data_IF_204980924916
#
_entry.id   IF_204980924916
#
_cell.length_a   1.000
_cell.length_b   1.000
_cell.length_c   1.000
_cell.angle_alpha   90.00
_cell.angle_beta   90.00
_cell.angle_gamma   90.00
#
_symmetry.space_group_name_H-M   'P 1'
#
loop_
_entity.id
_entity.type
_entity.pdbx_description
1 polymer ?
#
# COMPACT_ATOMS: atom_id res chain seq x y z
N UNK A 1 3.29 -4.07 71.78
CA UNK A 1 2.98 -5.75 70.87
C UNK A 1 3.51 -5.67 70.16
N UNK A 2 4.55 -6.51 69.51
CA UNK A 2 5.39 -6.74 68.62
C UNK A 2 4.40 -7.26 67.55
N UNK A 3 4.18 -7.60 66.29
CA UNK A 3 4.07 -8.09 65.07
C UNK A 3 4.68 -7.70 64.25
N UNK A 4 5.62 -9.08 63.71
CA UNK A 4 6.63 -8.86 62.13
C UNK A 4 5.81 -9.10 61.19
N UNK A 5 5.76 -8.05 59.72
CA UNK A 5 5.51 -8.88 58.74
C UNK A 5 6.80 -9.93 58.25
N UNK A 6 6.71 -11.12 57.55
CA UNK A 6 7.27 -11.80 57.05
C UNK A 6 7.36 -11.41 55.56
N UNK A 7 8.74 -11.25 55.44
CA UNK A 7 8.77 -11.31 54.05
C UNK A 7 9.85 -12.78 53.32
N UNK A 8 9.46 -12.96 52.03
CA UNK A 8 9.87 -14.43 51.98
C UNK A 8 11.26 -14.43 50.98
N UNK A 9 12.13 -15.32 51.10
CA UNK A 9 13.92 -15.18 51.13
C UNK A 9 13.74 -15.16 49.92
N UNK A 10 14.73 -13.97 49.47
CA UNK A 10 15.72 -14.04 47.84
C UNK A 10 16.22 -15.28 47.72
N UNK A 11 16.19 -15.70 46.20
CA UNK A 11 17.05 -17.13 45.58
C UNK A 11 18.13 -16.55 45.30
N UNK A 12 19.43 -16.73 46.03
CA UNK A 12 20.69 -16.90 45.15
C UNK A 12 20.75 -17.94 44.17
N UNK A 13 20.91 -17.76 42.98
CA UNK A 13 21.19 -18.66 42.23
C UNK A 13 22.60 -19.32 42.40
N UNK A 14 23.45 -20.12 42.81
CA UNK A 14 24.39 -21.05 42.56
C UNK A 14 24.66 -21.48 41.33
N UNK A 15 26.20 -21.61 41.22
CA UNK A 15 26.59 -21.71 39.19
C UNK A 15 26.87 -23.68 39.83
N UNK A 16 25.73 -24.08 38.61
CA UNK A 16 26.21 -25.04 37.99
C UNK A 16 27.31 -25.82 37.77
N UNK A 17 28.27 -26.79 38.03
CA UNK A 17 29.56 -26.81 37.38
C UNK A 17 28.89 -28.31 36.99
N UNK A 18 28.70 -27.93 35.20
CA UNK A 18 28.65 -29.39 34.25
C UNK A 18 30.07 -29.82 34.06
N UNK A 19 30.63 -30.73 34.52
CA UNK A 19 32.03 -31.46 33.89
C UNK A 19 31.95 -32.39 32.91
N UNK A 20 31.86 -31.54 31.26
CA UNK A 20 31.83 -32.60 30.68
C UNK A 20 32.94 -32.91 29.91
N UNK A 21 33.33 -34.66 30.47
CA UNK A 21 34.54 -35.03 30.10
C UNK A 21 34.36 -35.33 28.54
N UNK A 22 35.43 -34.32 27.63
CA UNK A 22 35.62 -34.39 26.53
C UNK A 22 37.45 -35.08 26.08
N UNK A 23 37.47 -36.34 26.10
CA UNK A 23 38.66 -37.17 25.42
C UNK A 23 39.66 -36.09 24.51
N UNK A 24 40.67 -35.81 25.09
CA UNK A 24 41.90 -35.20 23.94
C UNK A 24 42.19 -36.07 22.58
N UNK A 25 41.89 -35.75 21.92
CA UNK A 25 42.03 -36.60 20.66
C UNK A 25 43.41 -35.09 19.78
N UNK A 26 44.22 -35.76 20.09
CA UNK A 26 45.37 -34.74 19.71
C UNK A 26 45.61 -35.39 17.82
N UNK A 27 45.41 -34.27 17.15
CA UNK A 27 45.50 -34.44 15.21
C UNK A 27 46.09 -32.79 15.27
N UNK A 28 47.52 -33.21 15.56
CA UNK A 28 48.51 -32.74 14.32
C UNK A 28 48.38 -32.12 13.48
N UNK A 29 48.22 -31.30 12.95
CA UNK A 29 48.19 -30.59 11.54
C UNK A 29 49.18 -28.83 11.31
N UNK A 30 50.08 -29.78 10.66
CA UNK A 30 51.08 -28.73 9.94
C UNK A 30 50.58 -27.52 9.20
N UNK A 31 51.43 -26.52 8.63
CA UNK A 31 51.30 -24.98 8.88
C UNK A 31 50.89 -25.26 7.06
N UNK A 32 50.05 -24.08 6.43
CA UNK A 32 50.52 -23.49 5.56
C UNK A 32 49.11 -23.00 4.51
N UNK A 33 48.71 -21.69 4.94
CA UNK A 33 48.33 -20.41 4.51
C UNK A 33 47.72 -20.43 3.26
N UNK A 34 46.65 -19.45 3.12
CA UNK A 34 45.88 -18.68 1.79
C UNK A 34 45.19 -19.35 1.19
N UNK A 35 43.86 -19.57 2.04
CA UNK A 35 42.53 -19.87 1.40
C UNK A 35 41.15 -19.73 1.57
N UNK A 36 41.51 -19.16 3.25
CA UNK A 36 40.48 -18.45 4.14
C UNK A 36 40.00 -17.46 4.24
N UNK A 37 40.36 -16.45 3.96
CA UNK A 37 39.60 -15.31 3.83
C UNK A 37 38.97 -14.31 2.71
N UNK A 38 38.60 -15.55 1.59
CA UNK A 38 38.01 -14.66 0.45
C UNK A 38 36.65 -15.20 -0.04
N UNK A 39 36.19 -16.35 0.73
CA UNK A 39 34.97 -16.40 0.62
C UNK A 39 34.04 -15.74 1.79
N UNK A 40 34.15 -15.01 3.27
CA UNK A 40 33.23 -14.34 3.80
C UNK A 40 33.12 -12.85 3.04
N UNK A 41 34.50 -12.36 2.35
CA UNK A 41 34.75 -10.96 2.24
C UNK A 41 33.99 -10.85 0.43
N UNK A 42 33.96 -12.45 -0.43
CA UNK A 42 32.65 -12.14 -1.48
C UNK A 42 31.28 -12.29 -1.23
N UNK A 43 31.30 -13.00 0.14
CA UNK A 43 29.71 -13.46 0.58
C UNK A 43 28.99 -11.82 1.30
N UNK A 44 30.16 -10.75 2.12
CA UNK A 44 29.89 -9.57 2.43
C UNK A 44 29.66 -8.84 1.02
N UNK A 45 30.44 -8.32 0.18
CA UNK A 45 30.58 -7.80 -1.14
C UNK A 45 29.43 -8.02 -1.61
N UNK A 46 28.79 -9.36 -2.42
CA UNK A 46 27.60 -10.07 -2.87
C UNK A 46 26.32 -9.60 -2.08
N UNK A 47 26.03 -9.38 -0.54
CA UNK A 47 25.27 -8.80 -0.27
C UNK A 47 25.40 -7.48 -0.22
N UNK A 48 26.32 -6.82 -0.13
CA UNK A 48 26.63 -4.97 -0.40
C UNK A 48 25.73 -4.64 -1.86
N UNK A 49 26.28 -5.41 -2.73
CA UNK A 49 25.83 -5.58 -4.03
C UNK A 49 24.60 -5.11 -4.17
N UNK A 50 23.87 -6.50 -3.82
CA UNK A 50 22.18 -6.50 -4.21
C UNK A 50 21.88 -5.76 -3.41
N UNK A 51 22.20 -5.24 -1.99
CA UNK A 51 21.03 -4.27 -1.02
C UNK A 51 21.28 -2.93 -1.59
N UNK A 52 22.24 -2.22 -2.10
CA UNK A 52 22.57 -1.25 -2.67
C UNK A 52 21.67 -1.30 -4.23
N UNK A 53 21.95 -2.06 -4.97
CA UNK A 53 20.68 -2.14 -6.31
C UNK A 53 19.11 -2.13 -6.12
N UNK A 54 19.02 -2.48 -4.65
CA UNK A 54 18.04 -2.33 -3.88
C UNK A 54 17.05 -1.14 -3.77
N UNK A 55 18.13 -0.74 -2.92
CA UNK A 55 17.88 0.97 -2.42
C UNK A 55 18.11 1.88 -4.13
N UNK A 56 18.43 1.97 -4.99
CA UNK A 56 18.82 2.59 -5.88
C UNK A 56 17.66 2.22 -6.95
N UNK A 57 17.12 1.24 -6.79
CA UNK A 57 15.95 0.80 -7.36
C UNK A 57 14.60 1.63 -6.49
N UNK A 58 14.66 1.33 -5.25
CA UNK A 58 14.06 2.18 -4.32
C UNK A 58 13.82 3.84 -4.48
N UNK A 59 15.10 4.26 -4.54
CA UNK A 59 14.85 5.30 -4.68
C UNK A 59 14.53 6.01 -5.84
N UNK A 60 14.98 5.75 -7.03
CA UNK A 60 14.87 5.92 -8.42
C UNK A 60 13.19 5.46 -8.98
N UNK A 61 12.74 4.72 -8.17
CA UNK A 61 11.20 4.55 -8.99
C UNK A 61 10.22 5.28 -7.42
N UNK A 62 10.92 5.29 -6.73
CA UNK A 62 10.09 6.81 -5.88
C UNK A 62 9.85 8.02 -6.22
N UNK A 63 11.66 8.44 -6.23
CA UNK A 63 11.56 9.64 -7.03
C UNK A 63 10.64 9.86 -8.38
N UNK A 64 10.85 8.81 -9.44
CA UNK A 64 10.07 9.01 -10.23
C UNK A 64 8.68 9.42 -10.39
N UNK A 65 7.79 8.55 -9.28
CA UNK A 65 6.56 8.68 -8.69
C UNK A 65 6.28 10.15 -8.43
N UNK A 66 7.14 10.55 -7.61
CA UNK A 66 7.35 12.61 -7.00
C UNK A 66 7.14 13.16 -8.04
N UNK A 67 8.57 13.20 -8.85
CA UNK A 67 8.38 14.03 -10.13
C UNK A 67 7.27 13.07 -11.43
N UNK A 68 6.67 12.52 -11.25
CA UNK A 68 5.31 12.74 -12.34
C UNK A 68 4.83 13.45 -11.60
N UNK A 69 3.98 13.16 -10.72
CA UNK A 69 3.29 14.15 -10.42
C UNK A 69 3.75 15.70 -10.41
N UNK A 70 4.83 16.15 -9.56
CA UNK A 70 4.89 17.48 -9.52
C UNK A 70 4.93 18.26 -10.61
N UNK A 71 5.00 17.09 -11.73
CA UNK A 71 5.49 17.93 -13.09
C UNK A 71 4.16 18.11 -13.42
N UNK A 72 2.90 17.18 -13.89
CA UNK A 72 2.11 16.67 -14.04
C UNK A 72 0.70 17.42 -13.41
N UNK A 73 0.10 18.74 -13.79
CA UNK A 73 -0.72 19.38 -13.26
C UNK A 73 -1.88 18.40 -13.37
N UNK A 74 -2.14 17.64 -14.30
CA UNK A 74 -3.55 16.77 -14.72
C UNK A 74 -3.41 16.03 -13.72
N UNK A 75 -2.58 15.52 -12.59
CA UNK A 75 -1.80 14.33 -11.64
C UNK A 75 -2.30 15.33 -10.32
N UNK A 76 -2.41 16.51 -10.68
CA UNK A 76 -2.32 17.76 -9.23
C UNK A 76 -3.93 17.09 -8.46
N UNK A 77 -4.50 15.69 -8.19
CA UNK A 77 -6.08 15.05 -7.89
C UNK A 77 -5.58 15.02 -6.37
N UNK A 78 -6.36 14.86 -5.36
CA UNK A 78 -6.36 14.37 -3.65
C UNK A 78 -5.58 13.26 -3.81
N UNK A 79 -6.25 12.14 -4.50
CA UNK A 79 -5.77 11.11 -4.51
C UNK A 79 -3.79 10.67 -4.65
N UNK A 80 -3.81 11.70 -5.54
CA UNK A 80 -2.46 11.58 -6.72
C UNK A 80 -1.67 12.25 -5.61
N UNK A 81 -2.09 13.30 -4.80
CA UNK A 81 -1.01 13.79 -3.48
C UNK A 81 -1.15 12.70 -2.26
N UNK A 82 -1.97 11.92 -1.93
CA UNK A 82 -1.95 10.92 -1.19
C UNK A 82 -0.67 9.89 -1.44
N UNK A 83 -0.67 9.55 -2.42
CA UNK A 83 0.46 8.76 -3.19
C UNK A 83 1.70 9.56 -3.60
N UNK A 84 1.80 10.68 -4.00
CA UNK A 84 3.00 11.28 -3.71
C UNK A 84 3.61 11.50 -2.24
N UNK A 85 2.70 11.43 -1.23
CA UNK A 85 3.07 11.12 -0.01
C UNK A 85 3.83 10.03 0.53
N UNK A 86 2.92 9.16 -0.16
CA UNK A 86 3.71 7.98 0.53
C UNK A 86 4.88 7.73 -0.59
N UNK A 87 5.13 7.76 -1.41
CA UNK A 87 6.44 7.87 -2.39
C UNK A 87 7.73 8.59 -1.78
N UNK A 88 6.93 9.73 -1.47
CA UNK A 88 7.99 10.43 -0.39
C UNK A 88 8.38 9.75 0.73
N UNK A 89 7.90 9.20 1.47
CA UNK A 89 7.80 8.23 2.68
C UNK A 89 8.71 7.18 2.31
N UNK A 90 8.42 6.41 1.10
CA UNK A 90 9.50 5.36 0.49
C UNK A 90 10.99 5.77 0.09
N UNK A 91 10.77 6.92 -0.48
CA UNK A 91 12.42 7.51 -0.81
C UNK A 91 12.55 8.00 0.34
N UNK A 92 12.07 8.88 1.42
CA UNK A 92 13.00 8.76 2.66
C UNK A 92 13.18 7.44 3.39
N UNK A 93 12.71 6.24 3.15
CA UNK A 93 13.28 5.55 3.65
C UNK A 93 14.43 4.59 2.85
N UNK A 94 14.92 4.55 1.57
CA UNK A 94 15.59 4.77 0.65
C UNK A 94 17.33 5.47 0.73
N UNK A 95 16.86 6.68 1.14
CA UNK A 95 18.07 7.85 1.41
C UNK A 95 18.55 7.82 3.21
N UNK A 96 17.27 7.85 3.98
CA UNK A 96 17.94 7.95 5.42
C UNK A 96 18.20 6.31 6.06
N UNK A 97 17.43 5.42 5.22
CA UNK A 97 17.34 4.38 6.58
C UNK A 97 18.03 3.22 5.63
N UNK A 98 17.84 2.72 4.67
CA UNK A 98 18.50 1.66 3.89
C UNK A 98 20.19 1.96 3.82
N UNK A 99 20.62 2.90 3.48
CA UNK A 99 21.81 2.87 3.51
C UNK A 99 23.08 2.21 4.56
N UNK A 100 22.51 3.43 5.54
CA UNK A 100 23.01 3.33 7.34
C UNK A 100 22.31 1.20 7.49
N UNK A 101 21.26 1.01 6.91
CA UNK A 101 20.95 -0.59 7.31
C UNK A 101 22.19 -1.26 6.70
N UNK A 102 22.42 -1.17 5.42
CA UNK A 102 23.57 -1.99 4.41
C UNK A 102 25.14 -1.56 4.97
N UNK A 103 25.35 -0.66 5.70
CA UNK A 103 26.63 -0.41 6.50
C UNK A 103 26.59 -1.32 8.17
N UNK A 104 25.51 -1.41 8.66
CA UNK A 104 24.86 -2.39 9.88
C UNK A 104 25.60 -3.69 9.18
N UNK A 105 24.07 -4.37 8.36
CA UNK A 105 23.83 -5.67 7.88
C UNK A 105 25.54 -6.29 7.39
N UNK A 106 26.27 -5.44 6.70
CA UNK A 106 27.53 -6.02 6.00
C UNK A 106 28.53 -5.93 7.08
N UNK A 107 28.34 -5.07 7.73
CA UNK A 107 30.18 -4.78 9.00
C UNK A 107 29.60 -5.48 10.24
N UNK A 108 28.28 -5.83 10.19
CA UNK A 108 27.93 -6.68 11.23
C UNK A 108 28.02 -5.86 12.82
N UNK A 109 28.57 -5.16 13.00
CA UNK A 109 28.74 -4.20 14.04
C UNK A 109 28.65 -2.74 14.01
N UNK A 110 28.18 -2.04 14.80
CA UNK A 110 27.73 -0.91 14.83
C UNK A 110 29.16 -0.16 14.97
N UNK A 111 29.53 1.53 13.91
CA UNK A 111 30.84 2.18 14.04
C UNK A 111 30.37 3.09 13.87
N UNK A 112 28.72 3.93 13.21
CA UNK A 112 28.79 5.17 13.29
C UNK A 112 28.08 5.99 14.83
N UNK A 113 28.57 5.93 15.52
CA UNK A 113 28.36 5.97 17.29
C UNK A 113 26.83 6.42 17.41
N UNK A 114 26.41 6.99 18.20
CA UNK A 114 25.37 7.11 19.03
C UNK A 114 24.10 7.69 18.59
N UNK A 115 24.29 9.39 18.10
CA UNK A 115 23.88 10.15 17.53
C UNK A 115 23.09 9.52 16.24
N UNK A 116 24.07 9.03 15.12
CA UNK A 116 24.05 8.26 14.03
C UNK A 116 22.73 6.96 14.41
N UNK A 117 22.72 6.20 15.47
CA UNK A 117 22.05 5.26 15.89
C UNK A 117 20.48 6.11 15.76
N UNK A 118 20.64 6.92 17.02
CA UNK A 118 19.61 7.35 16.94
C UNK A 118 18.20 8.13 16.01
N UNK A 119 19.32 8.97 15.21
CA UNK A 119 18.75 9.25 13.77
C UNK A 119 18.41 8.58 12.97
N UNK A 120 19.41 7.45 12.81
CA UNK A 120 18.39 5.81 12.12
C UNK A 120 17.09 5.54 12.21
N UNK A 121 17.33 4.85 13.87
CA UNK A 121 16.10 4.07 13.94
C UNK A 121 14.85 4.99 14.40
N UNK A 122 15.20 6.51 14.93
CA UNK A 122 14.36 7.50 14.04
C UNK A 122 13.48 7.39 13.07
N UNK A 123 14.42 7.47 12.27
CA UNK A 123 14.11 8.06 10.84
C UNK A 123 13.17 6.51 10.14
N UNK A 124 13.84 5.52 10.71
CA UNK A 124 12.99 3.89 10.58
C UNK A 124 11.73 3.50 10.69
N UNK A 125 11.66 4.00 12.04
CA UNK A 125 9.94 4.21 13.05
C UNK A 125 9.32 5.03 12.70
N UNK A 126 9.49 6.41 12.20
CA UNK A 126 8.87 7.06 11.56
C UNK A 126 8.42 6.71 10.14
N UNK A 127 9.04 6.97 9.50
CA UNK A 127 9.12 6.36 7.73
C UNK A 127 8.66 4.81 7.56
N UNK A 128 8.86 4.14 8.50
CA UNK A 128 7.77 2.93 8.07
C UNK A 128 6.11 2.93 8.81
N UNK A 129 5.94 3.62 9.86
CA UNK A 129 4.65 3.92 10.28
C UNK A 129 4.19 5.02 9.59
N UNK A 130 4.60 6.32 8.98
CA UNK A 130 4.52 7.06 8.10
C UNK A 130 3.57 6.61 7.09
N UNK A 131 4.39 5.03 6.33
CA UNK A 131 3.96 4.20 5.29
C UNK A 131 2.64 3.64 5.39
N UNK A 132 2.48 3.10 6.52
CA UNK A 132 1.26 2.18 6.74
C UNK A 132 0.24 3.37 7.01
N UNK A 133 0.49 4.40 7.93
CA UNK A 133 -0.26 5.65 7.94
C UNK A 133 -0.80 5.93 6.74
N UNK A 134 -0.22 6.32 5.45
CA UNK A 134 -0.40 6.58 4.31
C UNK A 134 -1.38 5.59 3.56
N UNK A 135 -1.31 4.64 3.68
CA UNK A 135 -2.12 3.28 3.03
C UNK A 135 -3.39 3.20 3.89
N UNK A 136 -3.22 3.81 4.99
CA UNK A 136 -4.77 3.85 6.32
C UNK A 136 -5.66 5.28 5.13
N UNK A 137 -4.80 6.27 5.21
CA UNK A 137 -5.09 7.60 4.27
C UNK A 137 -6.09 7.54 3.16
N UNK A 138 -5.59 6.40 2.19
CA UNK A 138 -5.45 6.34 0.97
C UNK A 138 -6.69 5.22 1.14
N UNK A 139 -6.79 4.47 1.66
CA UNK A 139 -8.14 3.01 2.00
C UNK A 139 -9.10 4.40 2.65
N UNK A 140 -8.94 5.29 3.31
CA UNK A 140 -9.83 6.10 3.61
C UNK A 140 -10.83 6.85 3.10
N UNK A 141 -9.56 7.51 1.78
CA UNK A 141 -10.50 8.35 0.71
C UNK A 141 -10.68 7.72 -0.14
N UNK A 142 -10.39 6.10 -0.60
CA UNK A 142 -10.79 5.03 -0.90
C UNK A 142 -12.48 4.83 -0.71
N UNK A 143 -12.53 4.36 0.59
CA UNK A 143 -14.05 4.22 1.42
C UNK A 143 -14.73 5.53 0.92
N UNK A 144 -14.49 6.66 1.37
CA UNK A 144 -15.57 7.95 0.96
C UNK A 144 -15.47 7.70 -0.40
N UNK A 145 -15.33 7.38 -0.86
CA UNK A 145 -15.51 7.86 -2.32
C UNK A 145 -16.28 6.50 -2.99
N UNK A 146 -16.05 5.60 -3.08
CA UNK A 146 -17.30 4.31 -2.66
C UNK A 146 -18.41 4.37 -2.11
N UNK A 147 -18.20 4.80 -0.87
CA UNK A 147 -20.02 4.02 -0.08
C UNK A 147 -20.13 6.09 0.00
N UNK A 148 -19.87 7.11 -0.36
CA UNK A 148 -20.25 8.12 0.05
C UNK A 148 -20.09 9.28 -1.47
N UNK A 149 -20.36 8.72 -2.54
CA UNK A 149 -19.65 9.03 -4.01
C UNK A 149 -20.30 10.40 -4.47
N UNK A 150 -21.60 10.86 -3.85
CA UNK A 150 -22.06 11.99 -4.53
C UNK A 150 -21.34 13.21 -3.38
N UNK A 151 -21.78 12.85 -2.18
CA UNK A 151 -21.10 13.68 -1.20
C UNK A 151 -19.93 14.27 -0.78
N UNK A 152 -19.09 12.94 -0.89
CA UNK A 152 -17.49 12.80 -0.68
C UNK A 152 -17.11 13.63 -1.83
N UNK A 153 -17.51 13.39 -3.42
CA UNK A 153 -16.98 14.26 -4.20
C UNK A 153 -16.72 15.52 -4.46
N UNK A 154 -18.00 16.21 -3.76
CA UNK A 154 -18.02 17.76 -2.96
C UNK A 154 -17.23 17.87 -2.20
N UNK A 155 -16.74 17.15 -1.83
CA UNK A 155 -15.84 17.58 -0.30
C UNK A 155 -14.18 17.31 -0.35
N UNK A 156 -13.90 16.43 -1.25
CA UNK A 156 -12.91 16.21 -1.75
C UNK A 156 -11.84 16.86 -2.43
N UNK A 157 -11.30 17.89 -1.36
CA UNK A 157 -10.13 18.94 -1.70
C UNK A 157 -8.44 18.73 -1.75
N UNK A 158 -7.87 19.14 -2.08
CA UNK A 158 -6.63 19.01 -2.05
C UNK A 158 -5.87 19.55 -0.50
N UNK A 159 -6.71 20.42 -0.06
CA UNK A 159 -6.59 21.11 1.65
C UNK A 159 -7.00 19.56 2.63
N UNK A 160 -7.70 18.89 2.14
CA UNK A 160 -8.23 17.94 2.87
C UNK A 160 -7.10 16.68 2.86
N UNK A 161 -6.73 16.68 1.63
CA UNK A 161 -6.00 15.20 1.54
C UNK A 161 -4.07 15.71 1.98
N UNK A 162 -3.97 16.99 2.47
CA UNK A 162 -2.90 17.49 2.95
C UNK A 162 -3.25 17.52 4.49
N UNK A 163 -3.79 17.92 4.87
CA UNK A 163 -4.16 17.99 6.54
C UNK A 163 -4.11 16.46 6.57
N UNK A 164 -4.77 15.28 6.10
CA UNK A 164 -4.62 13.87 6.42
C UNK A 164 -3.40 13.41 6.21
N UNK A 165 -2.05 13.76 5.56
CA UNK A 165 -0.87 13.79 4.90
C UNK A 165 -0.53 14.24 6.73
N UNK A 166 -0.44 15.75 6.78
CA UNK A 166 0.22 16.21 8.13
C UNK A 166 -0.06 15.58 9.39
N UNK A 167 -1.47 15.07 9.25
CA UNK A 167 -2.09 14.05 10.48
C UNK A 167 -0.68 13.05 10.23
N UNK A 168 -1.33 12.25 9.53
CA UNK A 168 -0.28 10.80 9.45
C UNK A 168 1.25 11.03 9.70
N UNK A 169 1.82 11.87 9.46
CA UNK A 169 2.75 12.21 9.71
C UNK A 169 3.31 12.57 11.23
N UNK A 170 2.35 13.72 12.19
CA UNK A 170 2.13 13.77 13.15
C UNK A 170 2.38 12.51 14.10
N UNK A 171 1.25 12.10 13.57
CA UNK A 171 1.26 10.39 14.58
C UNK A 171 2.75 9.62 14.43
N UNK A 172 2.69 9.65 13.16
CA UNK A 172 4.49 8.61 12.89
C UNK A 172 5.27 9.28 13.49
N UNK A 173 5.84 10.56 13.83
CA UNK A 173 6.89 11.56 14.44
C UNK A 173 6.63 11.08 16.27
N UNK A 174 5.48 11.15 16.36
CA UNK A 174 5.23 10.76 17.71
C UNK A 174 5.15 9.46 18.66
N UNK A 175 5.30 8.23 17.64
CA UNK A 175 5.23 7.30 17.74
C UNK A 175 7.01 6.52 18.07
N UNK A 176 7.97 7.65 17.38
CA UNK A 176 9.22 7.82 17.56
C UNK A 176 9.78 8.53 18.32
N UNK A 177 9.33 9.27 18.82
CA UNK A 177 10.21 10.20 20.35
C UNK A 177 10.14 9.73 21.51
N UNK A 178 9.20 8.92 22.04
CA UNK A 178 9.78 8.72 23.37
C UNK A 178 11.40 7.75 23.93
N UNK A 179 11.85 7.40 22.57
CA UNK A 179 13.21 6.80 23.26
C UNK A 179 13.96 8.26 23.46
N UNK A 180 14.03 9.12 22.40
CA UNK A 180 14.32 10.60 22.93
C UNK A 180 14.49 11.08 24.66
N UNK A 181 13.35 10.88 24.81
CA UNK A 181 13.16 11.90 26.31
C UNK A 181 13.48 10.34 27.80
N UNK A 182 13.42 8.86 27.28
CA UNK A 182 13.79 7.82 28.43
C UNK A 182 15.08 7.68 28.52
N UNK A 183 16.00 7.37 27.06
CA UNK A 183 17.76 7.35 26.90
C UNK A 183 18.43 7.86 27.50
N UNK A 184 18.22 9.13 28.36
CA UNK A 184 18.89 9.75 28.75
C UNK A 184 19.83 9.36 30.21
N UNK A 185 19.74 7.90 30.58
CA UNK A 185 20.73 7.35 31.36
C UNK A 185 21.66 6.01 30.51
N UNK A 186 22.48 6.53 30.37
CA UNK A 186 23.44 4.83 29.72
C UNK A 186 24.53 6.19 29.48
N UNK A 187 25.75 5.64 29.94
CA UNK A 187 27.42 6.01 30.21
C UNK A 187 27.65 5.86 28.77
N UNK A 188 29.17 6.36 28.23
CA UNK A 188 29.59 6.06 27.21
C UNK A 188 29.94 4.34 27.00
N UNK A 189 29.88 3.69 27.52
CA UNK A 189 30.17 1.70 27.14
C UNK A 189 30.25 2.30 25.88
N UNK A 190 30.81 1.27 24.82
CA UNK A 190 31.27 1.01 23.41
C UNK A 190 29.92 0.50 22.98
N UNK A 191 29.33 1.12 22.00
CA UNK A 191 27.81 0.44 21.32
C UNK A 191 28.42 -0.05 20.01
N UNK A 192 28.55 -1.31 20.47
CA UNK A 192 28.46 -2.27 19.49
C UNK A 192 27.40 -2.69 18.12
N UNK A 193 26.60 -2.59 18.95
CA UNK A 193 24.74 -3.05 18.33
C UNK A 193 24.12 -1.48 18.12
N UNK A 194 22.89 -1.12 17.68
CA UNK A 194 22.21 -0.26 17.22
C UNK A 194 21.47 -1.03 16.90
N UNK A 195 20.35 -1.17 18.29
CA UNK A 195 19.16 -1.94 18.39
C UNK A 195 18.00 -0.91 18.97
N UNK A 196 16.84 -1.34 19.02
CA UNK A 196 15.72 -0.37 19.80
C UNK A 196 15.86 -0.95 20.64
N UNK A 197 15.64 -0.58 22.18
CA UNK A 197 16.03 -0.42 23.23
C UNK A 197 15.02 -1.44 24.27
N UNK A 198 15.13 -2.73 24.15
CA UNK A 198 13.76 -3.75 24.77
C UNK A 198 14.05 -3.46 26.21
N UNK A 199 15.04 -3.02 27.00
CA UNK A 199 14.46 -3.16 28.31
C UNK A 199 13.55 -2.23 28.93
N UNK A 200 12.48 -1.68 28.38
CA UNK A 200 11.18 -1.04 28.73
C UNK A 200 10.38 -1.97 27.33
N UNK A 201 9.71 -2.93 28.60
CA UNK A 201 8.71 -3.71 27.60
C UNK A 201 7.15 -2.98 27.41
N UNK A 202 6.96 -1.71 28.20
CA UNK A 202 6.17 -0.49 27.80
C UNK A 202 6.86 -0.02 26.31
N UNK A 203 7.60 0.51 25.74
CA UNK A 203 8.44 0.91 24.69
C UNK A 203 7.77 -0.06 23.70
N UNK A 204 8.58 -1.08 23.70
CA UNK A 204 8.04 -2.05 22.68
C UNK A 204 6.96 -2.48 22.88
N UNK A 205 5.93 -2.21 23.21
CA UNK A 205 4.92 -3.25 23.13
C UNK A 205 3.95 -1.43 22.42
N UNK A 206 4.46 -0.55 23.16
CA UNK A 206 3.68 1.05 22.60
C UNK A 206 3.92 1.60 20.89
N UNK A 207 5.53 1.08 20.77
CA UNK A 207 6.08 1.23 19.29
C UNK A 207 5.84 -0.04 18.54
N UNK A 208 5.49 -1.19 18.59
CA UNK A 208 4.89 -2.61 18.10
C UNK A 208 3.86 -2.02 17.61
N UNK A 209 2.73 -1.93 18.77
CA UNK A 209 1.35 -1.55 18.69
C UNK A 209 1.08 -0.36 17.90
N UNK A 210 1.46 0.85 18.37
CA UNK A 210 1.52 2.02 17.72
C UNK A 210 2.42 2.07 16.11
N UNK A 211 3.11 1.38 15.98
CA UNK A 211 3.69 1.47 14.27
C UNK A 211 2.96 0.59 13.68
N UNK A 212 2.17 -0.70 13.91
CA UNK A 212 2.22 -1.43 12.77
C UNK A 212 0.64 -2.45 13.24
N UNK A 213 0.55 -2.57 14.68
CA UNK A 213 -0.97 -3.66 14.67
C UNK A 213 -1.75 -2.92 14.76
N UNK A 214 -2.32 -1.60 15.45
CA UNK A 214 -2.98 -0.50 15.40
C UNK A 214 -3.50 -0.41 14.37
N UNK A 215 -2.51 -0.01 13.33
CA UNK A 215 -2.75 0.69 11.49
C UNK A 215 -3.00 -0.30 10.93
N UNK A 216 -2.15 -1.95 11.00
CA UNK A 216 -2.86 -2.52 9.95
C UNK A 216 -4.22 -3.32 10.57
N UNK A 217 -4.58 -3.44 11.72
CA UNK A 217 -6.30 -3.53 12.54
C UNK A 217 -6.77 -2.69 11.70
N UNK A 218 -6.77 -1.52 11.88
CA UNK A 218 -7.82 -0.41 11.09
C UNK A 218 -7.66 -0.80 9.14
N UNK A 219 -6.61 -0.85 8.71
CA UNK A 219 -6.11 -1.21 7.27
C UNK A 219 -7.04 -2.33 6.38
N UNK A 220 -7.34 -3.49 7.67
CA UNK A 220 -7.94 -4.53 7.21
C UNK A 220 -9.35 -4.34 7.59
N UNK A 221 -9.78 -3.59 8.67
CA UNK A 221 -10.94 -3.04 8.80
C UNK A 221 -11.54 -2.85 7.22
N UNK A 222 -10.60 -1.32 6.92
CA UNK A 222 -11.32 -0.54 6.04
C UNK A 222 -11.55 -0.91 4.72
N UNK A 223 -10.23 -2.14 4.18
CA UNK A 223 -10.40 -2.97 3.24
C UNK A 223 -11.67 -4.23 3.30
N UNK A 224 -12.08 -4.64 4.31
CA UNK A 224 -13.20 -5.29 4.55
C UNK A 224 -14.23 -4.59 4.44
N UNK A 225 -14.54 -3.39 4.57
CA UNK A 225 -15.66 -2.58 4.58
C UNK A 225 -15.85 -2.24 3.25
N UNK A 226 -14.62 -2.13 2.34
CA UNK A 226 -14.39 -1.73 0.96
C UNK A 226 -15.01 -2.86 0.44
N UNK A 227 -14.44 -3.87 0.14
CA UNK A 227 -14.66 -5.32 -0.12
C UNK A 227 -16.18 -5.73 0.20
N UNK A 228 -16.60 -5.17 1.08
CA UNK A 228 -18.24 -5.93 1.57
C UNK A 228 -19.27 -4.64 0.38
N UNK A 229 -18.63 -3.59 0.44
CA UNK A 229 -19.91 -2.17 -0.19
C UNK A 229 -19.96 -2.92 -1.89
N UNK A 230 -18.36 -2.94 -2.66
CA UNK A 230 -18.08 -3.36 -3.20
C UNK A 230 -19.35 -4.43 -3.69
N UNK A 231 -19.23 -5.60 -3.22
CA UNK A 231 -19.70 -6.67 -3.44
C UNK A 231 -21.51 -6.74 -2.95
N UNK A 232 -21.62 -6.20 -2.61
CA UNK A 232 -23.37 -5.50 -2.71
C UNK A 232 -23.59 -5.00 -3.68
N UNK A 233 -22.81 -4.02 -4.01
CA UNK A 233 -23.05 -3.53 -5.50
C UNK A 233 -23.27 -4.25 -6.54
N UNK A 234 -22.08 -5.09 -6.99
CA UNK A 234 -22.36 -6.21 -7.53
C UNK A 234 -23.65 -7.18 -7.31
N UNK A 235 -24.26 -7.17 -6.54
CA UNK A 235 -24.95 -8.48 -5.95
C UNK A 235 -26.51 -7.66 -6.29
N UNK A 236 -26.53 -6.51 -6.10
CA UNK A 236 -27.49 -5.52 -6.62
C UNK A 236 -27.81 -5.13 -7.63
N UNK A 237 -26.20 -5.03 -8.37
CA UNK A 237 -26.04 -5.04 -9.89
C UNK A 237 -26.55 -6.64 -11.30
N UNK A 238 -26.73 -7.56 -10.36
CA UNK A 238 -26.69 -8.63 -11.02
C UNK A 238 -28.32 -8.49 -11.53
N UNK A 239 -28.70 -8.93 -12.70
CA UNK A 239 -30.02 -8.46 -13.98
C UNK A 239 -31.14 -8.54 -12.83
N UNK A 240 -31.43 -8.02 -12.56
CA UNK A 240 -33.37 -8.14 -12.13
C UNK A 240 -33.53 -8.11 -13.94
N UNK A 241 -34.36 -9.20 -14.05
CA UNK A 241 -34.91 -9.61 -15.52
C UNK A 241 -34.98 -8.32 -16.18
N UNK A 242 -34.64 -7.78 -17.34
CA UNK A 242 -35.33 -6.31 -18.13
C UNK A 242 -36.80 -6.36 -18.18
N UNK A 243 -37.37 -6.13 -17.14
CA UNK A 243 -38.95 -5.67 -17.26
C UNK A 243 -38.65 -4.38 -18.19
N UNK A 244 -38.82 -4.52 -19.86
CA UNK A 244 -38.88 -3.69 -20.22
C UNK A 244 -39.58 -2.12 -20.12
N UNK A 245 -39.10 -1.31 -19.32
CA UNK A 245 -39.30 -0.16 -18.41
C UNK A 245 -40.03 0.92 -20.12
N UNK A 246 -40.84 0.93 -20.47
CA UNK A 246 -41.09 1.67 -21.78
C UNK A 246 -41.50 3.05 -20.91
N UNK A 247 -40.58 4.20 -21.10
CA UNK A 247 -40.72 5.14 -20.88
C UNK A 247 -41.66 5.73 -22.18
N UNK A 248 -42.51 5.67 -22.28
CA UNK A 248 -43.26 6.66 -23.39
C UNK A 248 -43.51 8.13 -23.09
N UNK A 249 -42.91 8.68 -23.88
CA UNK A 249 -43.01 9.70 -23.89
C UNK A 249 -43.99 10.57 -24.84
N UNK A 250 -45.08 10.76 -24.73
CA UNK A 250 -46.32 11.31 -25.54
C UNK A 250 -45.91 12.82 -25.79
N UNK A 251 -45.74 12.82 -27.58
CA UNK A 251 -45.84 14.17 -28.17
C UNK A 251 -46.85 14.70 -27.90
N UNK A 252 -47.35 16.07 -26.93
CA UNK A 252 -48.84 16.30 -27.16
C UNK A 252 -48.75 17.31 -28.74
N UNK A 253 -49.19 16.82 -29.70
CA UNK A 253 -49.46 17.82 -30.95
C UNK A 253 -50.75 18.73 -30.31
N UNK A 254 -50.86 19.43 -29.73
CA UNK A 254 -51.83 20.06 -29.83
C UNK A 254 -51.58 21.66 -30.03
N UNK A 255 -51.30 22.26 -31.36
CA UNK A 255 -50.64 23.85 -31.62
C UNK A 255 -51.49 23.32 -33.25
N UNK A 256 -52.19 23.99 -33.74
CA UNK A 256 -53.63 24.61 -34.62
C UNK A 256 -52.51 25.19 -35.41
N UNK A 257 -51.86 24.83 -36.06
CA UNK A 257 -51.02 25.38 -37.79
C UNK A 257 -49.32 25.18 -38.08
N UNK A 258 -49.24 24.48 -38.61
CA UNK A 258 -48.40 24.13 -39.67
C UNK A 258 -49.21 22.68 -40.71
N UNK A 259 -49.38 23.42 -41.37
CA UNK A 259 -49.68 22.76 -42.79
C UNK A 259 -48.38 22.47 -43.24
N UNK A 260 -47.76 21.37 -43.85
CA UNK A 260 -46.67 21.16 -44.62
C UNK A 260 -46.42 19.31 -44.76
N UNK A 261 -47.06 18.82 -46.27
CA UNK A 261 -47.14 18.02 -46.70
C UNK A 261 -45.95 16.79 -46.63
N UNK A 262 -46.25 16.02 -46.48
CA UNK A 262 -45.21 14.51 -47.01
C UNK A 262 -45.76 13.51 -48.66
N UNK A 263 -44.58 14.24 -49.13
CA UNK A 263 -44.77 13.91 -50.36
C UNK A 263 -43.90 12.62 -50.30
N UNK A 264 -44.62 11.94 -50.97
CA UNK A 264 -44.35 10.21 -50.88
C UNK A 264 -44.08 9.99 -52.24
N UNK A 265 -42.77 9.81 -52.60
CA UNK A 265 -42.50 9.58 -53.88
C UNK A 265 -42.41 7.64 -54.26
N UNK A 266 -43.84 7.45 -54.65
CA UNK A 266 -44.00 5.73 -55.11
C UNK A 266 -43.17 5.81 -56.28
N UNK A 267 -42.40 4.66 -56.54
CA UNK A 267 -42.29 3.80 -57.94
C UNK A 267 -42.80 2.65 -57.73
N UNK A 268 -43.84 2.37 -59.11
CA UNK A 268 -44.51 1.24 -59.24
C UNK A 268 -45.83 1.10 -60.27
N UNK A 269 -45.04 1.28 -61.76
CA UNK A 269 -46.11 1.42 -62.47
C UNK A 269 -47.14 -0.16 -62.81
N UNK A 270 -48.41 0.29 -63.14
CA UNK A 270 -49.13 -0.75 -63.93
C UNK A 270 -49.86 -1.78 -63.17
N UNK A 271 -51.36 -2.37 -63.48
CA UNK A 271 -52.18 -2.07 -63.90
C UNK A 271 -53.36 -2.92 -63.67
N UNK A 272 -54.46 -1.95 -63.55
CA UNK A 272 -55.53 -2.54 -63.73
C UNK A 272 -56.59 -3.83 -62.58
N UNK A 273 -57.40 -3.09 -62.17
CA UNK A 273 -59.22 -3.52 -62.27
C UNK A 273 -59.98 -4.34 -61.11
N UNK A 274 -61.14 -4.22 -60.77
CA UNK A 274 -62.05 -5.17 -59.60
C UNK A 274 -61.82 -5.00 -58.12
N UNK A 275 -63.20 -4.26 -57.79
CA UNK A 275 -63.85 -4.21 -56.50
C UNK A 275 -63.93 -5.60 -55.66
N UNK A 276 -63.60 -5.06 -54.67
CA UNK A 276 -64.67 -5.88 -53.57
C UNK A 276 -64.16 -5.46 -52.35
N UNK A 277 -65.35 -4.85 -51.34
CA UNK A 277 -65.39 -4.92 -50.14
C UNK A 277 -65.09 -5.86 -48.60
N UNK A 278 -64.11 -5.47 -48.41
CA UNK A 278 -64.13 -6.12 -46.89
C UNK A 278 -63.72 -5.41 -45.65
N UNK A 279 -63.54 -5.17 -44.52
CA UNK A 279 -63.38 -4.41 -43.10
C UNK A 279 -61.90 -4.45 -43.00
N UNK A 280 -61.16 -3.74 -42.76
CA UNK A 280 -59.97 -3.71 -42.47
C UNK A 280 -59.96 -2.07 -40.96
N UNK A 281 -59.86 -3.00 -39.98
CA UNK A 281 -59.43 -2.43 -39.00
C UNK A 281 -58.91 -0.86 -39.15
N UNK A 282 -59.14 0.06 -38.41
CA UNK A 282 -58.32 1.07 -38.36
C UNK A 282 -56.84 1.01 -37.63
N UNK A 283 -55.76 0.84 -37.99
CA UNK A 283 -54.38 0.47 -37.03
C UNK A 283 -54.08 2.19 -37.12
N UNK A 284 -54.15 2.40 -35.95
CA UNK A 284 -53.29 4.12 -35.57
C UNK A 284 -52.06 3.17 -35.41
N UNK A 285 -51.45 3.88 -36.63
CA UNK A 285 -50.29 3.30 -36.41
C UNK A 285 -49.15 4.28 -35.46
N UNK A 286 -49.25 3.97 -34.38
CA UNK A 286 -47.97 4.40 -33.16
C UNK A 286 -46.63 4.38 -33.61
N UNK A 287 -46.24 5.67 -34.24
CA UNK A 287 -45.21 6.11 -34.81
C UNK A 287 -44.44 6.36 -33.21
N UNK A 288 -43.91 4.63 -32.55
CA UNK A 288 -42.84 5.31 -31.55
C UNK A 288 -41.64 5.23 -32.03
N UNK A 289 -40.84 6.71 -31.69
CA UNK A 289 -39.38 6.51 -32.47
C UNK A 289 -38.50 5.96 -30.67
N UNK A 290 -37.75 4.91 -31.00
CA UNK A 290 -36.87 4.44 -30.34
C UNK A 290 -36.02 4.69 -30.16
N UNK A 291 -35.91 5.73 -28.63
CA UNK A 291 -34.70 6.31 -28.79
C UNK A 291 -33.28 5.78 -28.09
N UNK A 292 -31.95 5.27 -28.41
CA UNK A 292 -31.15 4.56 -28.40
C UNK A 292 -30.30 5.46 -26.65
N UNK A 293 -30.43 6.03 -26.14
CA UNK A 293 -30.01 6.77 -25.36
C UNK A 293 -29.90 5.84 -23.87
N UNK A 294 -30.48 4.24 -23.91
CA UNK A 294 -30.55 3.70 -22.93
C UNK A 294 -29.03 3.32 -22.75
N UNK A 295 -28.46 2.72 -23.92
CA UNK A 295 -27.41 2.27 -24.25
C UNK A 295 -26.49 2.62 -23.72
N UNK A 296 -26.19 3.69 -24.18
CA UNK A 296 -24.80 4.27 -24.29
C UNK A 296 -24.60 4.79 -22.49
N UNK A 297 -25.94 4.34 -21.72
CA UNK A 297 -25.97 4.84 -20.24
C UNK A 297 -25.57 4.01 -19.37
N UNK A 298 -25.74 2.40 -20.02
CA UNK A 298 -25.45 1.47 -19.34
C UNK A 298 -24.39 1.07 -19.94
N UNK A 299 -23.40 1.12 -21.20
CA UNK A 299 -22.50 1.00 -21.45
C UNK A 299 -20.99 1.81 -20.84
N UNK A 300 -21.89 3.22 -20.17
CA UNK A 300 -21.05 4.08 -19.08
C UNK A 300 -21.29 3.81 -18.21
N UNK A 301 -22.27 3.03 -17.28
CA UNK A 301 -22.26 2.45 -16.16
C UNK A 301 -21.76 1.44 -15.42
N UNK A 302 -21.49 -0.06 -17.23
CA UNK A 302 -20.30 -0.97 -16.96
C UNK A 302 -18.82 -0.12 -16.83
N UNK A 303 -18.90 0.31 -17.96
CA UNK A 303 -17.28 0.84 -17.62
C UNK A 303 -16.89 1.40 -16.60
N UNK A 304 -17.70 2.21 -15.80
CA UNK A 304 -17.31 2.68 -14.24
C UNK A 304 -17.18 1.99 -13.51
N UNK A 305 -18.17 1.05 -13.65
CA UNK A 305 -18.41 -0.48 -12.69
C UNK A 305 -16.95 -1.29 -12.58
N UNK A 306 -16.19 -1.23 -13.77
CA UNK A 306 -15.37 -2.13 -14.20
C UNK A 306 -14.20 -1.37 -13.80
N UNK A 307 -14.15 -0.71 -14.11
CA UNK A 307 -13.03 0.82 -13.04
C UNK A 307 -12.81 0.43 -11.75
N UNK A 308 -14.08 0.44 -11.31
CA UNK A 308 -14.30 0.90 -9.96
C UNK A 308 -13.76 -0.99 -9.40
N UNK A 309 -14.23 -2.03 -9.80
CA UNK A 309 -13.55 -3.24 -9.67
C UNK A 309 -11.80 -3.51 -9.77
N UNK A 310 -11.49 -3.03 -10.77
CA UNK A 310 -9.55 -2.99 -10.89
C UNK A 310 -9.09 -2.08 -10.12
N UNK A 311 -10.07 -1.23 -9.35
CA UNK A 311 -9.16 0.06 -8.32
C UNK A 311 -9.26 -0.69 -7.12
N UNK A 312 -10.42 -1.66 -6.76
CA UNK A 312 -10.73 -2.25 -5.37
C UNK A 312 -9.84 -3.30 -5.48
N UNK A 313 -9.18 -4.17 -6.62
CA UNK A 313 -8.67 -5.11 -6.86
C UNK A 313 -6.86 -4.69 -6.07
N UNK A 314 -6.26 -3.80 -7.08
CA UNK A 314 -5.20 -2.96 -6.56
C UNK A 314 -5.15 -2.68 -5.42
N UNK A 315 -6.37 -2.45 -4.26
CA UNK A 315 -5.89 -1.74 -3.17
C UNK A 315 -5.54 -3.04 -2.37
N UNK A 316 -6.61 -3.96 -2.92
CA UNK A 316 -5.96 -5.64 -1.89
C UNK A 316 -4.68 -5.55 -2.28
N UNK A 317 -4.25 -5.49 -3.51
CA UNK A 317 -2.86 -6.42 -3.89
C UNK A 317 -2.00 -5.29 -2.84
N UNK A 318 -2.45 -4.14 -2.79
CA UNK A 318 -1.10 -3.04 -1.63
C UNK A 318 -1.43 -3.77 -0.48
N UNK A 319 -2.60 -3.93 0.09
CA UNK A 319 -2.35 -4.25 1.78
C UNK A 319 -1.73 -5.70 1.44
N UNK A 320 -2.01 -6.72 0.65
CA UNK A 320 -1.64 -8.16 1.01
C UNK A 320 0.25 -8.26 0.83
N UNK A 321 0.68 -6.99 -0.19
CA UNK A 321 2.18 -6.99 0.02
C UNK A 321 2.53 -6.69 1.12
N UNK A 322 2.06 -5.45 1.89
CA UNK A 322 1.92 -4.89 3.01
C UNK A 322 2.75 -5.52 4.12
N UNK A 323 1.26 -6.31 4.30
CA UNK A 323 1.44 -7.56 5.23
C UNK A 323 2.66 -8.67 5.21
N UNK A 324 2.58 -9.12 3.81
CA UNK A 324 3.47 -9.95 3.64
C UNK A 324 5.45 -9.47 4.01
N UNK A 325 5.39 -8.07 3.78
CA UNK A 325 6.21 -7.87 3.78
C UNK A 325 7.22 -7.39 5.52
N UNK A 326 5.47 -6.97 6.51
CA UNK A 326 6.04 -6.55 7.33
C UNK A 326 5.81 -7.45 8.59
N UNK A 327 4.95 -8.27 8.55
CA UNK A 327 4.38 -9.22 9.23
C UNK A 327 5.89 -10.00 9.92
N UNK A 328 6.43 -10.63 9.37
CA UNK A 328 7.38 -11.77 9.83
C UNK A 328 8.37 -10.73 10.49
N UNK A 329 8.22 -9.54 10.46
CA UNK A 329 9.86 -8.66 11.42
C UNK A 329 8.63 -8.37 13.09
N UNK A 330 7.27 -8.25 12.85
CA UNK A 330 6.71 -7.94 13.76
C UNK A 330 6.42 -8.92 14.48
N UNK A 331 6.59 -10.25 13.98
CA UNK A 331 5.96 -11.29 14.85
C UNK A 331 7.52 -11.52 15.39
N UNK A 332 8.92 -11.63 14.66
CA UNK A 332 10.08 -11.94 15.28
C UNK A 332 10.20 -10.98 16.59
N UNK A 333 10.44 -9.69 16.34
CA UNK A 333 10.54 -8.86 16.88
C UNK A 333 9.52 -8.43 18.48
N UNK A 334 8.32 -9.43 18.65
CA UNK A 334 7.74 -9.32 19.67
C UNK A 334 8.16 -10.84 20.37
N UNK A 335 8.54 -11.98 19.59
CA UNK A 335 8.73 -13.38 20.07
C UNK A 335 9.99 -13.12 20.70
N UNK A 336 11.08 -12.38 20.47
CA UNK A 336 12.81 -12.21 21.52
C UNK A 336 12.38 -11.80 22.36
N UNK A 337 11.51 -10.84 23.20
CA UNK A 337 11.39 -10.77 24.34
C UNK A 337 10.80 -11.71 24.84
N UNK A 338 10.01 -12.20 24.59
CA UNK A 338 8.68 -12.98 24.88
C UNK A 338 9.51 -14.52 25.63
N UNK A 339 10.08 -15.34 24.43
CA UNK A 339 10.50 -16.56 24.39
C UNK A 339 11.93 -16.92 24.80
N UNK A 340 11.66 -16.89 25.98
CA UNK A 340 12.87 -17.03 26.65
C UNK A 340 14.07 -18.77 26.84
N UNK A 341 13.17 -19.73 25.74
CA UNK A 341 13.95 -21.02 25.23
C UNK A 341 13.74 -20.93 24.21
N UNK A 342 13.42 -20.04 23.05
CA UNK A 342 13.76 -19.92 21.78
C UNK A 342 14.88 -19.81 21.32
N UNK A 343 15.36 -20.48 20.01
CA UNK A 343 16.83 -20.12 19.09
C UNK A 343 16.37 -19.17 18.75
N UNK A 344 16.62 -17.95 18.54
CA UNK A 344 16.98 -16.71 17.68
C UNK A 344 18.06 -16.88 16.94
N UNK A 345 18.02 -16.01 15.59
CA UNK A 345 19.10 -16.15 14.32
C UNK A 345 19.26 -14.56 14.41
N UNK A 346 20.33 -14.02 14.72
CA UNK A 346 20.87 -12.64 13.97
C UNK A 346 19.76 -12.71 12.48
N UNK A 347 20.49 -13.12 11.71
CA UNK A 347 20.55 -13.73 10.41
C UNK A 347 18.75 -13.37 10.05
N UNK A 348 17.91 -13.72 10.59
CA UNK A 348 16.26 -14.04 10.52
C UNK A 348 16.02 -12.29 10.42
N UNK A 349 16.70 -11.65 11.83
CA UNK A 349 16.25 -10.41 11.75
C UNK A 349 16.44 -9.14 10.39
N UNK A 350 17.62 -9.32 10.51
CA UNK A 350 18.30 -8.56 8.62
C UNK A 350 17.50 -9.05 7.68
N UNK A 351 16.99 -10.43 7.27
CA UNK A 351 16.00 -11.22 6.08
C UNK A 351 14.60 -10.12 6.55
N UNK A 352 13.98 -10.42 7.86
CA UNK A 352 12.68 -9.64 7.76
C UNK A 352 12.77 -8.37 7.58
N UNK A 353 13.63 -7.79 8.09
CA UNK A 353 14.15 -6.32 8.26
C UNK A 353 13.90 -5.76 6.67
N UNK A 354 14.65 -6.26 5.68
CA UNK A 354 14.85 -6.18 4.40
C UNK A 354 13.85 -6.77 3.51
N UNK A 355 12.98 -7.25 4.30
CA UNK A 355 11.65 -7.74 3.30
C UNK A 355 10.87 -7.01 3.84
N UNK A 356 11.26 -6.03 4.90
CA UNK A 356 9.88 -4.96 4.95
C UNK A 356 10.27 -3.64 4.17
N UNK A 357 11.44 -3.48 3.91
CA UNK A 357 12.03 -2.18 3.44
C UNK A 357 11.87 -2.54 1.61
N UNK A 358 11.70 -4.10 1.12
CA UNK A 358 11.19 -4.22 0.26
C UNK A 358 9.90 -3.88 -0.21
N UNK A 359 9.01 -3.49 0.59
CA UNK A 359 7.46 -3.12 0.43
C UNK A 359 7.66 -1.47 -0.29
N UNK A 360 8.57 -0.83 0.00
CA UNK A 360 8.79 0.78 -0.07
C UNK A 360 9.47 0.44 -1.72
N UNK A 361 9.93 -0.68 -2.44
CA UNK A 361 10.09 -0.88 -3.81
C UNK A 361 8.52 -1.24 -4.73
N UNK A 362 7.49 -2.19 -3.84
CA UNK A 362 6.40 -3.27 -4.39
C UNK A 362 5.28 -1.72 -4.55
N UNK A 363 5.99 -0.98 -3.86
CA UNK A 363 4.98 0.69 -3.67
C UNK A 363 4.81 0.97 -5.37
N UNK A 364 5.78 1.89 -5.92
CA UNK A 364 5.77 1.81 -7.31
C UNK A 364 5.25 1.64 -8.62
N UNK A 365 5.86 0.17 -8.10
CA UNK A 365 5.76 -1.08 -8.88
C UNK A 365 3.97 -1.16 -9.00
N UNK A 366 2.95 -1.67 -7.83
CA UNK A 366 1.74 -1.55 -8.30
C UNK A 366 0.99 -0.03 -8.56
N UNK A 367 1.56 0.95 -8.47
CA UNK A 367 0.96 2.17 -9.01
C UNK A 367 0.70 2.19 -10.24
N UNK A 368 2.12 1.80 -10.83
CA UNK A 368 2.66 2.45 -12.37
C UNK A 368 1.93 0.94 -13.10
N UNK A 369 1.47 -0.08 -12.53
CA UNK A 369 0.41 -1.26 -13.08
C UNK A 369 -0.76 -0.85 -13.25
N UNK A 370 -1.11 -0.09 -12.38
CA UNK A 370 -2.87 -0.12 -12.03
C UNK A 370 -3.39 1.07 -12.33
N UNK A 371 -2.36 2.29 -12.92
CA UNK A 371 -2.91 3.96 -13.64
C UNK A 371 -2.10 3.95 -14.50
N UNK A 372 -2.88 3.67 -15.81
CA UNK A 372 -2.69 4.03 -17.11
C UNK A 372 -1.77 5.60 -17.18
N UNK A 373 -2.26 6.92 -16.46
CA UNK A 373 -1.56 7.74 -16.50
C UNK A 373 -0.22 7.54 -16.08
N UNK A 374 0.38 6.94 -15.04
CA UNK A 374 1.35 6.70 -14.59
C UNK A 374 2.46 5.28 -15.61
N UNK A 375 1.78 4.63 -16.04
CA UNK A 375 2.22 4.09 -17.03
C UNK A 375 2.04 4.40 -18.10
N UNK A 376 1.52 5.23 -18.46
CA UNK A 376 1.68 5.92 -20.45
C UNK A 376 3.30 7.26 -19.74
N UNK A 377 3.32 7.24 -18.57
CA UNK A 377 4.40 8.61 -17.95
C UNK A 377 5.93 8.14 -18.21
N UNK A 378 6.06 6.82 -17.60
CA UNK A 378 7.05 5.36 -17.37
C UNK A 378 7.60 5.40 -19.18
N UNK A 379 6.12 4.66 -19.84
CA UNK A 379 6.62 4.70 -21.12
C UNK A 379 7.13 5.54 -21.99
N UNK A 380 6.80 6.75 -21.84
CA UNK A 380 7.43 8.47 -22.42
C UNK A 380 8.95 8.35 -21.67
N UNK A 381 9.34 8.12 -20.46
CA UNK A 381 10.63 8.26 -19.92
C UNK A 381 11.44 7.16 -20.46
N UNK A 382 10.76 6.20 -20.95
CA UNK A 382 11.88 4.67 -21.10
C UNK A 382 12.00 5.37 -22.80
N UNK A 383 10.96 5.82 -23.68
CA UNK A 383 11.13 6.33 -25.12
C UNK A 383 12.15 7.43 -25.43
N UNK A 384 12.26 8.42 -24.44
CA UNK A 384 13.56 9.55 -24.50
C UNK A 384 14.67 8.99 -24.32
N UNK A 385 14.99 7.88 -23.34
CA UNK A 385 16.13 7.64 -23.18
C UNK A 385 16.60 6.50 -24.18
N UNK A 386 15.70 5.83 -25.05
CA UNK A 386 15.82 5.15 -26.10
C UNK A 386 16.90 5.59 -27.10
N UNK A 387 16.23 7.05 -27.44
CA UNK A 387 16.04 7.80 -28.56
C UNK A 387 17.93 8.97 -28.29
N UNK A 388 17.92 8.44 -27.08
CA UNK A 388 19.17 9.30 -27.01
C UNK A 388 20.13 8.50 -26.33
N UNK A 389 20.55 7.76 -26.60
CA UNK A 389 21.42 5.98 -26.90
C UNK A 389 21.37 6.05 -28.45
#
# INVERSE_FOLDING_TARGET
GDARGHFPPSIHFSPLNITSNHTVSNQTRAHGDASGGAAPALVQATVATLLSLLTCATALSNAFVVATIARSRKLHTPANVLIGSLAFTDLLVSVLVMPVSIVYTVRRVWTLGRVICDLWLSSDVTCCTASILHLCVIALDRYWAITDAVGYSKRRTTQRAAAMIAAAWVIAVSISLPPFFWQQVRTEDEMTSCTVNTDHVFYTIYSTFGAFYIPTLLLIALYGRIYAEARKRILKQSPKRVGKRLTSARLISDSPGSVASTTSLNYGTHETSTSDATVATSAVANHQVKVTVSDALLEKKRISAARERKATKTLGVILGAYIMCWLPFFIYTLLVPICTTCTFYPELFDVFTWLGYLNSLINPIIYTMSNEDFKQAFHKLIRFNCFRS
#
